data_IF_005427689534
#
_entry.id   IF_005427689534
#
_cell.length_a   1.000
_cell.length_b   1.000
_cell.length_c   1.000
_cell.angle_alpha   90.00
_cell.angle_beta   90.00
_cell.angle_gamma   90.00
#
_symmetry.space_group_name_H-M   'P 1'
#
loop_
_entity.id
_entity.type
_entity.pdbx_description
1 polymer ?
#
# COMPACT_ATOMS: atom_id res chain seq x y z
N UNK A 1 -8.47 70.45 1.36
CA UNK A 1 -9.36 69.62 2.61
C UNK A 1 -9.98 68.70 2.07
N UNK A 2 -10.10 67.93 2.61
CA UNK A 2 -10.66 66.60 1.75
C UNK A 2 -11.84 66.10 1.66
N UNK A 3 -12.72 65.90 0.96
CA UNK A 3 -14.00 65.34 0.47
C UNK A 3 -14.36 64.09 0.67
N UNK A 4 -15.48 63.93 1.15
CA UNK A 4 -16.55 62.74 1.14
C UNK A 4 -17.33 62.15 -0.14
N UNK A 5 -16.68 61.39 -0.81
CA UNK A 5 -17.64 60.81 -1.78
C UNK A 5 -17.25 58.98 -2.29
N UNK A 6 -18.34 58.34 -2.46
CA UNK A 6 -18.05 57.18 -3.53
C UNK A 6 -17.74 55.77 -3.04
N UNK A 7 -19.09 55.14 -2.17
CA UNK A 7 -18.61 53.68 -2.31
C UNK A 7 -18.88 53.20 -3.98
N UNK A 8 -17.98 52.46 -4.19
CA UNK A 8 -18.31 51.81 -5.23
C UNK A 8 -16.90 50.51 -5.72
N UNK A 9 -16.95 49.39 -6.33
CA UNK A 9 -16.35 48.46 -6.36
C UNK A 9 -15.24 47.06 -5.52
N UNK A 10 -16.32 46.44 -5.72
CA UNK A 10 -15.97 44.74 -6.01
C UNK A 10 -14.79 44.72 -6.11
N UNK A 11 -13.85 44.66 -5.25
CA UNK A 11 -12.81 43.47 -5.98
C UNK A 11 -12.95 41.92 -5.27
N UNK A 12 -13.73 41.30 -7.07
CA UNK A 12 -13.94 40.00 -6.70
C UNK A 12 -12.27 39.24 -6.45
N UNK A 13 -12.79 38.46 -5.16
CA UNK A 13 -11.72 37.28 -5.12
C UNK A 13 -11.29 36.36 -6.52
N UNK A 14 -10.14 37.17 -6.67
CA UNK A 14 -9.60 36.31 -8.34
C UNK A 14 -9.01 35.19 -7.51
N UNK A 15 -9.31 33.81 -7.54
CA UNK A 15 -9.31 32.34 -7.19
C UNK A 15 -8.38 32.31 -8.39
N UNK A 16 -7.15 32.52 -8.33
CA UNK A 16 -6.03 32.46 -9.11
C UNK A 16 -6.14 30.58 -8.99
N UNK A 17 -6.03 29.87 -10.34
CA UNK A 17 -5.80 28.67 -10.58
C UNK A 17 -4.22 28.29 -10.06
N UNK A 18 -3.93 27.87 -8.79
CA UNK A 18 -2.30 27.74 -9.09
C UNK A 18 -2.52 26.27 -9.81
N UNK A 19 -1.31 26.84 -10.74
CA UNK A 19 -1.00 25.67 -11.89
C UNK A 19 0.51 24.90 -11.13
N UNK A 20 0.40 23.89 -10.97
CA UNK A 20 1.78 22.98 -11.10
C UNK A 20 2.67 23.35 -10.36
N UNK A 21 3.36 22.07 -8.92
CA UNK A 21 4.97 21.96 -8.84
C UNK A 21 4.51 21.38 -7.58
N UNK A 22 4.75 20.02 -7.29
CA UNK A 22 5.99 19.45 -8.00
C UNK A 22 6.06 17.53 -8.13
N UNK A 23 6.17 17.51 -8.89
CA UNK A 23 6.43 15.66 -9.52
C UNK A 23 7.97 15.51 -8.79
N UNK A 24 7.70 14.85 -7.47
CA UNK A 24 9.34 14.29 -7.04
C UNK A 24 9.39 13.25 -8.14
N UNK A 25 10.66 13.65 -9.41
CA UNK A 25 11.51 12.65 -10.16
C UNK A 25 12.05 12.02 -8.99
N UNK A 26 11.43 10.79 -8.07
CA UNK A 26 12.53 9.69 -7.47
C UNK A 26 13.36 9.47 -8.39
N UNK A 27 14.65 9.34 -8.39
CA UNK A 27 15.81 8.96 -8.87
C UNK A 27 16.04 7.78 -8.77
N UNK A 28 16.23 6.40 -9.67
CA UNK A 28 16.18 5.08 -9.16
C UNK A 28 16.84 4.44 -7.97
N UNK A 29 17.82 5.36 -7.80
CA UNK A 29 19.18 5.27 -6.61
C UNK A 29 18.20 5.47 -5.24
N UNK A 30 17.60 6.76 -5.51
CA UNK A 30 16.94 7.18 -3.76
C UNK A 30 15.66 6.10 -3.87
N UNK A 31 15.04 5.77 -5.05
CA UNK A 31 14.01 3.96 -4.97
C UNK A 31 14.74 3.21 -3.96
N UNK A 32 15.71 2.75 -4.68
CA UNK A 32 16.97 1.77 -4.39
C UNK A 32 16.70 1.88 -2.59
N UNK A 33 17.19 2.81 -2.57
CA UNK A 33 17.61 3.32 -0.89
C UNK A 33 16.12 2.96 0.03
N UNK A 34 15.23 3.69 0.13
CA UNK A 34 13.72 3.32 0.02
C UNK A 34 13.38 1.57 0.13
N UNK A 35 13.35 1.17 -1.04
CA UNK A 35 13.26 -0.26 -0.89
C UNK A 35 14.45 -1.41 -0.09
N UNK A 36 15.25 -0.90 -0.11
CA UNK A 36 16.44 -1.69 0.68
C UNK A 36 15.65 -1.51 2.51
N UNK A 37 15.26 -0.24 2.68
CA UNK A 37 15.23 0.11 4.11
C UNK A 37 13.62 -0.46 4.29
N UNK A 38 12.83 -0.60 3.29
CA UNK A 38 11.11 -1.04 3.65
C UNK A 38 11.56 -3.03 3.73
N UNK A 39 12.80 -3.24 3.15
CA UNK A 39 12.90 -4.97 2.79
C UNK A 39 13.32 -5.50 4.09
N UNK A 40 14.15 -4.30 4.66
CA UNK A 40 14.68 -4.76 6.13
C UNK A 40 13.49 -4.59 7.20
N UNK A 41 12.81 -3.52 7.13
CA UNK A 41 11.96 -3.59 7.89
C UNK A 41 11.02 -4.71 8.12
N UNK A 42 10.35 -5.16 6.59
CA UNK A 42 9.73 -6.53 6.44
C UNK A 42 10.13 -7.64 6.64
N UNK A 43 11.65 -7.90 6.91
CA UNK A 43 12.16 -8.96 7.23
C UNK A 43 12.40 -8.98 8.91
N UNK A 44 12.06 -7.47 9.71
CA UNK A 44 12.34 -7.26 11.53
C UNK A 44 11.35 -7.60 11.80
N UNK A 45 9.94 -7.07 10.64
CA UNK A 45 8.79 -7.67 11.20
C UNK A 45 8.20 -8.86 11.10
N UNK A 46 8.78 -9.80 10.16
CA UNK A 46 8.69 -11.53 9.70
C UNK A 46 9.06 -11.84 10.98
N UNK A 47 10.32 -11.31 11.42
CA UNK A 47 10.91 -12.24 12.87
C UNK A 47 9.79 -12.12 13.95
N UNK A 48 9.46 -10.97 14.55
CA UNK A 48 8.21 -10.46 15.52
C UNK A 48 7.33 -11.27 14.79
N UNK A 49 6.49 -11.17 13.79
CA UNK A 49 5.80 -12.17 13.71
C UNK A 49 5.57 -13.75 13.98
N UNK A 50 6.90 -14.36 13.41
CA UNK A 50 7.08 -15.64 14.03
C UNK A 50 6.88 -16.00 15.39
N UNK A 51 7.66 -15.16 16.20
CA UNK A 51 7.84 -14.87 17.05
C UNK A 51 6.73 -14.85 18.04
N UNK A 52 5.40 -13.84 18.06
CA UNK A 52 4.40 -14.25 17.92
C UNK A 52 3.39 -14.84 17.65
N UNK A 53 3.71 -15.92 16.50
CA UNK A 53 3.21 -16.48 15.86
C UNK A 53 3.12 -18.33 17.03
N UNK A 54 4.54 -18.05 17.17
CA UNK A 54 4.96 -18.90 17.86
C UNK A 54 4.42 -19.23 19.37
N UNK A 55 3.60 -18.20 19.96
CA UNK A 55 3.19 -17.60 21.23
C UNK A 55 1.23 -18.05 20.83
N UNK A 56 1.19 -17.50 20.02
CA UNK A 56 -0.12 -18.32 19.31
C UNK A 56 -0.51 -19.50 19.10
N UNK A 57 0.63 -20.08 18.70
CA UNK A 57 0.89 -21.92 18.96
C UNK A 57 0.66 -22.71 20.12
N UNK A 58 1.33 -21.87 20.65
CA UNK A 58 1.08 -22.48 22.10
C UNK A 58 0.13 -22.28 22.78
N UNK A 59 -0.62 -21.34 22.03
CA UNK A 59 -1.53 -21.07 23.34
C UNK A 59 -3.01 -22.15 21.72
N UNK A 60 -2.91 -22.17 20.97
CA UNK A 60 -3.59 -23.15 20.12
C UNK A 60 -3.50 -24.59 21.02
N UNK A 61 -2.39 -24.57 20.65
CA UNK A 61 -2.15 -26.37 21.50
C UNK A 61 -3.02 -26.83 22.62
N UNK A 62 -3.29 -25.87 23.73
CA UNK A 62 -3.99 -26.03 24.55
C UNK A 62 -5.70 -26.07 24.37
N UNK A 63 -6.27 -26.36 23.20
CA UNK A 63 -7.29 -27.00 22.51
C UNK A 63 -8.49 -26.00 22.92
N UNK A 64 -8.56 -24.85 22.17
CA UNK A 64 -9.48 -24.02 22.48
C UNK A 64 -9.91 -23.69 21.46
N UNK A 65 -10.79 -24.49 19.77
CA UNK A 65 -11.46 -24.39 19.03
C UNK A 65 -12.22 -25.47 18.78
N UNK A 66 -13.76 -25.42 18.85
CA UNK A 66 -14.89 -26.32 19.04
C UNK A 66 -15.92 -26.02 17.61
N UNK A 67 -15.10 -25.80 16.32
CA UNK A 67 -16.08 -25.67 15.17
C UNK A 67 -15.61 -26.30 13.79
N UNK A 68 -16.19 -27.66 13.94
CA UNK A 68 -16.23 -28.27 12.19
C UNK A 68 -16.43 -27.79 10.78
N UNK A 69 -17.40 -26.59 11.66
CA UNK A 69 -17.89 -25.84 10.19
C UNK A 69 -16.80 -25.12 9.90
N UNK A 70 -15.85 -24.17 10.75
CA UNK A 70 -15.22 -23.03 10.20
C UNK A 70 -14.07 -23.83 9.59
N UNK A 71 -13.52 -25.08 10.06
CA UNK A 71 -12.62 -26.25 9.21
C UNK A 71 -12.65 -26.24 7.49
N UNK A 72 -14.38 -26.21 7.48
CA UNK A 72 -14.73 -26.28 6.18
C UNK A 72 -14.79 -25.03 5.23
N UNK A 73 -15.27 -24.37 6.41
CA UNK A 73 -14.99 -22.55 5.31
C UNK A 73 -13.55 -22.14 5.01
N UNK A 74 -12.47 -22.15 5.79
CA UNK A 74 -11.14 -22.10 6.15
C UNK A 74 -10.78 -22.82 4.74
N UNK A 75 -10.82 -24.28 4.77
CA UNK A 75 -10.12 -25.23 3.22
C UNK A 75 -11.00 -24.80 2.42
N UNK A 76 -12.24 -24.42 2.14
CA UNK A 76 -12.90 -23.88 0.71
C UNK A 76 -12.41 -22.49 0.67
N UNK A 77 -12.15 -21.99 1.64
CA UNK A 77 -11.39 -20.02 1.23
C UNK A 77 -10.14 -20.06 1.03
N UNK A 78 -8.91 -21.47 1.59
CA UNK A 78 -7.76 -21.35 1.45
C UNK A 78 -7.58 -21.97 -0.41
N UNK A 79 -8.81 -22.75 -0.57
CA UNK A 79 -8.68 -23.35 -2.20
C UNK A 79 -8.56 -22.13 -3.22
N UNK A 80 -9.41 -21.44 -2.65
CA UNK A 80 -10.36 -20.10 -3.85
C UNK A 80 -8.67 -19.21 -3.41
N UNK A 81 -8.20 -19.08 -2.46
CA UNK A 81 -7.09 -18.12 -2.49
C UNK A 81 -5.60 -18.00 -3.15
N UNK A 82 -5.46 -19.61 -2.89
CA UNK A 82 -4.44 -20.35 -3.77
C UNK A 82 -5.08 -20.56 -5.73
N UNK A 83 -5.71 -20.69 -5.63
CA UNK A 83 -5.68 -20.54 -6.94
C UNK A 83 -5.64 -19.36 -7.95
N UNK A 84 -6.29 -18.27 -6.61
CA UNK A 84 -6.34 -16.74 -7.08
C UNK A 84 -4.57 -16.20 -6.94
N UNK A 85 -3.82 -16.88 -6.25
CA UNK A 85 -2.27 -16.43 -6.09
C UNK A 85 -1.73 -17.00 -7.13
N UNK A 86 -1.90 -18.13 -7.93
CA UNK A 86 -1.65 -18.62 -8.87
C UNK A 86 -1.55 -17.83 -10.22
N UNK A 87 -2.87 -17.49 -10.62
CA UNK A 87 -3.01 -16.12 -10.82
C UNK A 87 -2.56 -14.90 -10.99
N UNK A 88 -2.38 -14.97 -9.73
CA UNK A 88 -1.51 -13.23 -9.51
C UNK A 88 -0.69 -12.94 -10.03
N UNK A 89 0.42 -14.79 -9.68
CA UNK A 89 1.68 -14.63 -9.98
C UNK A 89 2.29 -14.97 -11.75
N UNK A 90 1.09 -15.24 -12.42
CA UNK A 90 1.06 -15.34 -13.62
C UNK A 90 1.51 -13.66 -13.92
N UNK A 91 0.22 -13.13 -13.82
CA UNK A 91 0.22 -11.72 -13.59
C UNK A 91 1.63 -10.73 -13.68
N UNK A 92 2.00 -11.05 -12.40
CA UNK A 92 3.23 -9.96 -11.98
C UNK A 92 4.48 -10.52 -12.93
N UNK A 93 4.89 -11.83 -13.48
CA UNK A 93 5.35 -11.76 -14.28
C UNK A 93 5.27 -11.33 -15.63
N UNK A 94 4.34 -11.51 -16.26
CA UNK A 94 3.46 -10.45 -17.21
C UNK A 94 4.50 -8.93 -17.57
N UNK A 95 3.82 -8.38 -16.07
CA UNK A 95 4.00 -6.93 -15.67
C UNK A 95 5.41 -6.53 -15.87
N UNK A 96 6.03 -7.49 -14.82
CA UNK A 96 7.60 -7.08 -15.06
C UNK A 96 8.22 -6.94 -16.16
N UNK A 97 7.86 -8.31 -17.43
CA UNK A 97 8.62 -8.45 -18.69
C UNK A 97 8.23 -7.05 -19.48
N UNK A 98 6.59 -6.76 -19.26
CA UNK A 98 6.50 -5.75 -19.79
C UNK A 98 7.08 -4.25 -19.65
N UNK A 99 7.47 -3.84 -18.38
CA UNK A 99 8.32 -3.10 -17.56
C UNK A 99 9.71 -2.90 -18.01
N UNK A 100 9.84 -4.01 -18.06
CA UNK A 100 11.49 -4.20 -18.91
C UNK A 100 11.34 -3.80 -20.45
N UNK A 101 10.51 -4.11 -21.57
CA UNK A 101 10.23 -4.05 -22.99
C UNK A 101 10.17 -2.27 -23.02
N UNK A 102 9.63 -1.42 -21.96
CA UNK A 102 9.41 -0.46 -22.11
C UNK A 102 10.58 1.13 -21.75
N UNK A 103 12.05 0.16 -20.76
CA UNK A 103 13.04 0.63 -20.44
C UNK A 103 14.36 0.39 -21.45
N UNK A 104 13.87 -0.24 -22.76
CA UNK A 104 15.06 -0.43 -23.55
C UNK A 104 14.74 0.65 -24.92
#
# INVERSE_FOLDING_TARGET
>A
MPDLNAVSGSQSATVQPSGSQWKQKVTPGEAQATFSKQLKEAIEGVNDAQVASNDKTKALARGEINDLHDVMITSQKASITMQTAVEMQGKVVEAYKEVMRMQV
#
